data_IF_880535588718
#
_entry.id   IF_880535588718
#
_cell.length_a   1.000
_cell.length_b   1.000
_cell.length_c   1.000
_cell.angle_alpha   90.00
_cell.angle_beta   90.00
_cell.angle_gamma   90.00
#
_symmetry.space_group_name_H-M   'P 1'
#
loop_
_entity.id
_entity.type
_entity.pdbx_description
1 polymer ?
#
# COMPACT_ATOMS: atom_id res chain seq x y z
N UNK A 1 -35.04 -12.68 -33.22
CA UNK A 1 -34.51 -12.28 -34.24
C UNK A 1 -33.30 -11.25 -33.76
N UNK A 2 -32.33 -12.33 -34.61
CA UNK A 2 -31.04 -12.02 -34.59
C UNK A 2 -30.31 -10.97 -35.36
N UNK A 3 -29.48 -10.05 -35.23
CA UNK A 3 -28.43 -9.51 -35.16
C UNK A 3 -27.31 -10.44 -36.44
N UNK A 4 -27.16 -9.64 -37.64
CA UNK A 4 -26.39 -10.05 -38.35
C UNK A 4 -24.76 -9.22 -38.61
N UNK A 5 -23.59 -9.79 -38.91
CA UNK A 5 -22.55 -9.24 -39.05
C UNK A 5 -22.58 -7.80 -40.50
N UNK A 6 -22.75 -6.87 -39.72
CA UNK A 6 -22.78 -5.91 -41.41
C UNK A 6 -24.26 -5.00 -41.20
N UNK A 7 -25.04 -5.13 -40.63
CA UNK A 7 -25.97 -4.62 -40.61
C UNK A 7 -26.13 -3.73 -39.90
N UNK A 8 -26.76 -2.63 -40.45
CA UNK A 8 -26.61 -1.09 -40.34
C UNK A 8 -27.91 -0.77 -39.47
N UNK A 9 -27.77 -0.62 -38.17
CA UNK A 9 -28.57 0.30 -37.07
C UNK A 9 -28.56 1.89 -37.62
N UNK A 10 -30.43 1.95 -37.31
CA UNK A 10 -30.33 3.81 -36.85
C UNK A 10 -30.26 3.67 -35.63
N UNK A 11 -29.64 4.75 -35.14
CA UNK A 11 -29.28 5.70 -34.05
C UNK A 11 -30.77 6.21 -33.47
N UNK A 12 -31.64 5.60 -32.67
CA UNK A 12 -32.50 6.07 -32.12
C UNK A 12 -32.34 7.45 -31.16
N UNK A 13 -31.45 7.50 -30.45
CA UNK A 13 -30.97 8.30 -29.93
C UNK A 13 -29.31 8.61 -29.06
N UNK A 14 -28.89 9.80 -29.30
CA UNK A 14 -27.97 9.70 -28.62
C UNK A 14 -27.87 10.78 -27.32
N UNK A 15 -27.35 10.54 -25.66
CA UNK A 15 -27.20 11.16 -24.94
C UNK A 15 -26.14 11.53 -24.28
N UNK A 16 -25.42 12.42 -24.10
CA UNK A 16 -24.30 13.51 -23.60
C UNK A 16 -24.40 13.28 -22.23
N UNK A 17 -23.40 12.58 -21.53
CA UNK A 17 -23.41 12.53 -19.84
C UNK A 17 -22.32 13.40 -19.57
N UNK A 18 -22.55 14.63 -18.64
CA UNK A 18 -21.48 15.48 -17.69
C UNK A 18 -21.72 14.39 -16.42
N UNK A 19 -19.77 14.25 -16.47
CA UNK A 19 -19.53 13.03 -14.91
C UNK A 19 -18.10 13.71 -14.44
N UNK A 20 -18.38 13.73 -12.92
CA UNK A 20 -16.92 14.22 -12.38
C UNK A 20 -16.22 13.42 -11.74
N UNK A 21 -15.14 13.15 -11.77
CA UNK A 21 -14.03 12.15 -10.93
C UNK A 21 -14.63 12.33 -9.60
N UNK A 22 -14.05 11.20 -8.81
CA UNK A 22 -14.36 11.09 -7.49
C UNK A 22 -13.07 10.69 -7.01
N UNK A 23 -12.69 11.55 -5.68
CA UNK A 23 -11.68 10.97 -5.20
C UNK A 23 -11.66 9.50 -4.71
N UNK A 24 -10.04 8.55 -4.56
CA UNK A 24 -10.19 7.41 -4.60
C UNK A 24 -10.95 7.43 -2.81
N UNK A 25 -11.78 6.15 -2.81
CA UNK A 25 -12.19 6.00 -1.59
C UNK A 25 -11.26 5.36 -0.02
N UNK A 26 -11.35 5.98 1.06
CA UNK A 26 -10.50 5.62 2.45
C UNK A 26 -10.77 4.20 2.50
N UNK A 27 -9.47 3.37 2.84
CA UNK A 27 -9.18 2.25 2.87
C UNK A 27 -9.98 1.61 4.43
N UNK A 28 -10.76 0.74 4.01
CA UNK A 28 -11.31 -0.31 5.12
C UNK A 28 -10.19 -1.55 5.84
N UNK A 29 -9.96 -1.64 6.21
CA UNK A 29 -9.24 -3.19 7.35
C UNK A 29 -8.89 -3.96 6.22
N UNK A 30 -9.75 -4.62 5.33
CA UNK A 30 -9.61 -5.58 4.74
C UNK A 30 -9.11 -5.43 3.41
N UNK A 31 -9.45 -4.03 3.21
CA UNK A 31 -8.12 -3.29 1.87
C UNK A 31 -7.28 -2.69 2.28
N UNK A 32 -7.00 -2.31 3.08
CA UNK A 32 -5.57 -2.24 3.82
C UNK A 32 -5.03 -3.74 3.90
N UNK A 33 -5.27 -4.39 4.68
CA UNK A 33 -4.45 -6.13 4.76
C UNK A 33 -4.06 -6.76 3.34
N UNK A 34 -5.11 -6.10 2.39
CA UNK A 34 -5.16 -6.57 0.78
C UNK A 34 -4.00 -6.07 0.34
N UNK A 35 -4.14 -4.50 0.50
CA UNK A 35 -2.85 -3.59 -0.46
C UNK A 35 -1.36 -4.01 0.45
N UNK A 36 -1.04 -4.69 1.91
CA UNK A 36 -0.08 -5.05 2.46
C UNK A 36 0.58 -5.79 1.66
N UNK A 37 -0.40 -7.20 1.66
CA UNK A 37 -0.26 -8.42 0.95
C UNK A 37 0.32 -8.06 -0.77
N UNK A 38 -0.57 -7.25 -1.22
CA UNK A 38 -0.25 -7.16 -2.71
C UNK A 38 1.33 -6.67 -2.97
N UNK A 39 1.69 -6.02 -2.02
CA UNK A 39 3.09 -5.15 -1.83
C UNK A 39 3.98 -5.60 -0.98
N UNK A 40 3.94 -6.81 -0.84
CA UNK A 40 4.85 -7.54 0.44
C UNK A 40 5.35 -6.95 1.87
N UNK A 41 3.81 -6.44 2.43
CA UNK A 41 4.60 -5.78 3.32
C UNK A 41 4.31 -6.80 4.77
N UNK A 42 4.83 -7.17 5.64
CA UNK A 42 4.78 -8.16 6.56
C UNK A 42 3.98 -9.21 6.06
N UNK A 43 4.55 -11.00 7.13
CA UNK A 43 4.14 -12.00 6.65
C UNK A 43 2.33 -12.01 7.22
N UNK A 44 2.07 -13.19 6.89
CA UNK A 44 0.42 -13.83 7.53
C UNK A 44 0.27 -13.46 9.13
N UNK A 45 1.10 -13.63 10.00
CA UNK A 45 1.40 -13.36 11.24
C UNK A 45 1.31 -12.19 11.50
N UNK A 46 2.27 -11.09 10.41
CA UNK A 46 1.94 -9.81 11.65
C UNK A 46 1.16 -8.57 10.82
N UNK A 47 0.89 -9.05 9.66
CA UNK A 47 -0.24 -8.28 8.91
C UNK A 47 -1.09 -7.55 9.58
N UNK A 48 -1.98 -8.33 10.38
CA UNK A 48 -3.09 -8.54 11.28
C UNK A 48 -2.72 -7.63 12.26
N UNK A 49 -1.30 -7.64 12.79
CA UNK A 49 -1.64 -6.54 13.87
C UNK A 49 -0.99 -5.28 13.48
N UNK A 50 -1.45 -4.49 11.80
CA UNK A 50 -0.63 -3.27 11.99
C UNK A 50 -1.60 -2.29 11.83
N UNK A 51 -2.84 -2.85 11.56
CA UNK A 51 -4.24 -1.83 11.92
C UNK A 51 -4.46 -1.33 12.91
N UNK A 52 -4.21 -2.15 13.94
CA UNK A 52 -4.35 -2.07 16.06
C UNK A 52 -2.99 -0.84 15.96
N UNK A 53 -1.89 -1.25 15.39
CA UNK A 53 -0.69 -0.63 15.77
C UNK A 53 -1.05 1.23 15.35
N UNK A 54 -1.46 1.05 14.03
CA UNK A 54 -1.71 2.77 13.27
C UNK A 54 -2.54 3.46 14.25
N UNK A 55 -3.91 2.75 15.06
CA UNK A 55 -4.80 3.36 15.73
C UNK A 55 -3.76 3.36 17.47
N UNK A 56 -3.77 2.50 18.29
CA UNK A 56 -2.79 2.44 19.45
C UNK A 56 -1.91 3.69 18.80
N UNK A 57 -1.21 3.52 18.27
CA UNK A 57 -0.01 4.73 18.50
C UNK A 57 -0.61 6.21 17.52
N UNK A 58 -2.09 6.66 17.47
CA UNK A 58 -2.88 7.70 16.94
C UNK A 58 -2.38 8.14 15.53
N UNK A 59 -1.63 7.16 14.60
CA UNK A 59 -1.84 7.99 13.21
C UNK A 59 -2.66 7.73 12.54
N UNK A 60 -3.30 6.56 12.82
CA UNK A 60 -4.52 6.67 12.13
C UNK A 60 -5.88 6.46 13.20
N UNK A 61 -7.38 7.29 12.70
CA UNK A 61 -7.98 6.80 13.53
C UNK A 61 -9.29 6.37 12.56
N UNK A 62 -10.27 5.16 13.50
CA UNK A 62 -11.40 4.59 12.46
C UNK A 62 -12.34 5.64 12.76
N UNK A 63 -12.89 5.84 11.78
CA UNK A 63 -14.86 6.70 11.02
C UNK A 63 -15.37 5.30 10.31
N UNK A 64 -15.96 5.40 10.71
CA UNK A 64 -17.32 4.66 10.07
C UNK A 64 -16.61 2.91 8.90
N UNK A 65 -16.05 1.90 9.96
CA UNK A 65 -14.98 0.89 9.24
C UNK A 65 -14.20 1.29 8.62
N UNK A 66 -13.47 3.15 8.12
CA UNK A 66 -12.21 3.36 7.32
C UNK A 66 -11.34 3.85 7.92
N UNK A 67 -10.03 3.61 7.79
CA UNK A 67 -9.22 4.42 8.26
C UNK A 67 -8.89 6.12 7.64
N UNK A 68 -8.43 6.53 8.81
CA UNK A 68 -8.86 8.45 8.57
C UNK A 68 -7.19 8.86 9.02
N UNK A 69 -5.86 9.23 8.46
CA UNK A 69 -5.02 9.56 8.98
C UNK A 69 -5.27 10.66 9.77
N UNK A 70 -4.62 10.89 11.00
CA UNK A 70 -4.43 11.71 12.01
C UNK A 70 -3.50 13.12 11.43
N UNK A 71 -3.55 14.38 11.85
CA UNK A 71 -2.66 15.40 11.89
C UNK A 71 -1.06 14.54 12.11
N UNK A 72 -1.23 13.85 13.45
CA UNK A 72 0.28 13.60 13.53
C UNK A 72 0.92 12.23 12.74
N UNK A 73 -0.25 11.49 11.89
CA UNK A 73 0.20 10.62 11.44
C UNK A 73 0.41 10.80 9.92
N UNK A 74 0.03 12.18 9.25
CA UNK A 74 0.39 13.28 7.75
C UNK A 74 1.59 13.42 8.50
N UNK A 75 2.23 14.44 9.12
CA UNK A 75 3.14 15.06 9.84
C UNK A 75 4.77 13.97 10.28
N UNK A 76 4.11 12.51 10.41
CA UNK A 76 5.39 11.64 10.43
C UNK A 76 5.18 11.35 8.96
N UNK A 77 4.69 11.28 7.70
CA UNK A 77 4.62 10.78 6.77
C UNK A 77 5.55 11.88 6.29
N UNK A 78 4.91 13.38 5.99
CA UNK A 78 6.05 14.26 5.90
C UNK A 78 7.32 14.42 6.07
N UNK A 79 7.35 14.27 7.49
CA UNK A 79 9.17 13.90 7.80
C UNK A 79 9.92 12.88 7.21
N UNK A 80 9.04 11.87 7.15
CA UNK A 80 9.95 10.56 6.54
C UNK A 80 10.13 10.83 5.10
N UNK A 81 9.16 11.47 4.43
CA UNK A 81 9.24 11.75 3.44
C UNK A 81 10.47 12.66 3.02
N UNK A 82 10.80 13.87 3.26
CA UNK A 82 11.95 14.62 3.44
C UNK A 82 13.23 14.10 4.20
N UNK A 83 12.82 13.12 4.77
CA UNK A 83 14.56 11.84 4.72
C UNK A 83 14.68 10.86 3.62
N UNK A 84 13.72 10.74 3.20
CA UNK A 84 13.72 9.81 1.39
C UNK A 84 12.23 9.23 1.12
N UNK A 85 12.27 9.82 -0.06
CA UNK A 85 11.04 9.60 -0.07
C UNK A 85 10.57 7.70 0.01
N UNK A 86 11.68 6.73 0.00
CA UNK A 86 11.15 5.25 -0.13
C UNK A 86 10.66 4.59 1.55
N UNK A 87 11.18 5.96 2.32
CA UNK A 87 10.61 5.33 3.49
C UNK A 87 8.96 5.46 3.20
N UNK A 88 8.28 6.14 2.83
CA UNK A 88 7.10 6.15 2.68
C UNK A 88 6.13 5.38 2.12
N UNK A 89 7.06 4.67 1.15
CA UNK A 89 6.35 3.75 0.07
C UNK A 89 6.94 2.06 0.62
N UNK A 90 6.04 1.45 -0.01
CA UNK A 90 5.68 -0.33 0.61
C UNK A 90 7.17 -1.07 0.42
N UNK A 91 8.26 -0.02 -0.34
CA UNK A 91 9.55 -0.73 -0.79
C UNK A 91 10.36 -1.32 0.32
N UNK A 92 10.46 -0.20 1.15
CA UNK A 92 11.49 -0.14 2.10
C UNK A 92 11.07 -1.58 2.57
N UNK A 93 10.09 -1.75 3.17
CA UNK A 93 9.27 -2.71 4.15
C UNK A 93 9.41 -3.85 3.71
N UNK A 94 9.29 -3.89 2.21
CA UNK A 94 9.56 -5.28 1.31
C UNK A 94 11.09 -5.92 1.28
N UNK A 95 11.83 -5.12 1.62
CA UNK A 95 13.25 -5.01 0.99
C UNK A 95 13.40 -6.04 2.57
N UNK A 96 13.20 -5.48 3.36
CA UNK A 96 13.45 -6.26 4.50
C UNK A 96 12.55 -7.31 4.37
N UNK A 97 11.85 -7.75 4.18
CA UNK A 97 10.96 -9.56 4.17
C UNK A 97 11.68 -10.05 3.14
N UNK A 98 11.90 -9.38 2.39
CA UNK A 98 12.69 -10.03 1.23
C UNK A 98 14.48 -10.84 1.70
N UNK A 99 14.60 -10.20 2.50
CA UNK A 99 16.21 -10.27 3.04
C UNK A 99 16.04 -11.27 4.33
N UNK A 100 14.69 -11.41 4.96
CA UNK A 100 14.63 -12.27 5.71
C UNK A 100 14.07 -13.78 4.77
N UNK A 101 13.39 -13.99 4.16
CA UNK A 101 13.28 -15.01 3.22
C UNK A 101 14.35 -15.19 2.67
N UNK A 102 15.15 -14.27 2.64
CA UNK A 102 17.09 -15.21 1.84
C UNK A 102 17.61 -15.69 3.12
N UNK A 103 17.83 -15.41 4.07
CA UNK A 103 17.89 -16.04 5.12
C UNK A 103 17.28 -17.35 5.55
N UNK A 104 16.10 -17.60 5.84
CA UNK A 104 15.06 -18.63 6.08
C UNK A 104 15.26 -19.66 4.64
N UNK A 105 15.54 -18.94 3.44
CA UNK A 105 16.09 -20.34 2.10
C UNK A 105 17.55 -20.64 2.60
N UNK A 106 18.52 -19.89 2.92
CA UNK A 106 19.95 -19.55 3.37
C UNK A 106 20.39 -19.65 2.11
N UNK A 107 19.91 -18.67 0.95
CA UNK A 107 20.42 -18.08 0.34
C UNK A 107 21.40 -17.34 0.49
N UNK A 108 21.46 -16.35 1.93
CA UNK A 108 22.36 -15.42 2.34
C UNK A 108 22.47 -15.57 3.79
N UNK A 109 23.86 -14.86 4.49
CA UNK A 109 23.86 -15.42 6.20
C UNK A 109 23.43 -14.16 6.70
N UNK A 110 22.63 -14.42 7.75
CA UNK A 110 22.45 -13.14 8.70
C UNK A 110 22.97 -11.71 8.62
N UNK A 111 24.81 -12.00 8.97
CA UNK A 111 25.86 -10.93 8.97
C UNK A 111 25.72 -10.66 7.46
N UNK A 112 25.60 -11.02 6.62
CA UNK A 112 25.63 -10.89 4.64
C UNK A 112 24.26 -9.64 4.39
N UNK A 113 23.40 -10.50 5.45
CA UNK A 113 21.68 -9.50 5.33
C UNK A 113 21.57 -8.33 6.35
N UNK A 114 22.40 -8.11 7.14
CA UNK A 114 22.45 -6.89 8.43
C UNK A 114 23.25 -6.13 7.21
N UNK A 115 24.59 -6.40 7.11
CA UNK A 115 25.31 -6.08 6.01
C UNK A 115 24.48 -4.40 5.16
N UNK A 116 23.73 -5.72 4.13
CA UNK A 116 23.34 -5.18 3.12
C UNK A 116 21.88 -4.22 3.32
N UNK A 117 21.01 -4.52 5.00
CA UNK A 117 20.13 -3.49 5.37
C UNK A 117 21.11 -1.98 6.03
N UNK A 118 21.87 -2.26 5.96
CA UNK A 118 22.31 -1.11 7.56
C UNK A 118 23.34 -0.16 6.28
N UNK A 119 24.08 -0.74 5.29
CA UNK A 119 24.35 0.24 4.01
C UNK A 119 23.68 0.69 3.29
N UNK A 120 22.70 0.39 3.09
CA UNK A 120 21.31 1.16 2.77
C UNK A 120 20.96 1.85 3.20
N UNK A 121 20.45 1.70 4.84
CA UNK A 121 19.97 2.75 5.54
C UNK A 121 20.46 3.74 6.59
N UNK A 122 21.78 3.05 6.66
CA UNK A 122 22.58 4.32 7.36
C UNK A 122 23.02 5.47 6.78
N UNK A 123 23.48 5.59 5.52
CA UNK A 123 23.53 7.01 4.67
C UNK A 123 22.41 8.01 4.62
N UNK A 124 20.62 7.58 5.74
CA UNK A 124 20.05 8.38 5.38
C UNK A 124 19.96 8.52 7.18
N UNK A 125 20.96 8.24 7.86
CA UNK A 125 20.94 9.10 9.48
C UNK A 125 22.49 10.21 9.42
#
# INVERSE_FOLDING_TARGET
>A
MFLTLGEKLRIVSIRLHEGKTKPPNRLTEAELLKLMEENGIGTDATRATYPKLLIDRGYAVRERRVFKPTELGMKLIELLEDVDERLVTPETRRRIEELMEEIETGKIGYNEALEKAVSEYLPLY
#
